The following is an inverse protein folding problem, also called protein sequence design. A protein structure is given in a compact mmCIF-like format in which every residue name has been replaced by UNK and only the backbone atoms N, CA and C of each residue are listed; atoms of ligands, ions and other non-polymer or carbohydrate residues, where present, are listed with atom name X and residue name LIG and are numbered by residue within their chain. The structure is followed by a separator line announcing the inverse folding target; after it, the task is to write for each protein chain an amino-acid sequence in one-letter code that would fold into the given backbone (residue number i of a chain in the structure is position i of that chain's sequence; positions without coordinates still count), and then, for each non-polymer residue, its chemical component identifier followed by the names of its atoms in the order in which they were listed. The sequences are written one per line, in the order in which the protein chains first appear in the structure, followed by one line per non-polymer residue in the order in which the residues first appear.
data_IF_248234737660
#
_entry.id   IF_248234737660
#
_cell.length_a   1.000
_cell.length_b   1.000
_cell.length_c   1.000
_cell.angle_alpha   90.00
_cell.angle_beta   90.00
_cell.angle_gamma   90.00
#
_symmetry.space_group_name_H-M   'P 1'
#
loop_
_entity.id
_entity.type
_entity.pdbx_description
1 polymer ?
#
# COMPACT_ATOMS: atom_id res chain seq x y z
N UNK A 1 -3.18 -35.18 18.75
CA UNK A 1 -2.31 -35.72 17.42
C UNK A 1 -3.34 -35.86 16.60
N UNK A 2 -3.42 -34.98 15.44
CA UNK A 2 -4.71 -34.77 14.26
C UNK A 2 -3.94 -34.97 12.94
N UNK A 3 -3.19 -35.50 12.39
CA UNK A 3 -2.30 -35.28 10.93
C UNK A 3 -3.33 -34.58 9.64
N UNK A 4 -3.03 -33.44 9.13
CA UNK A 4 -3.81 -32.80 8.40
C UNK A 4 -3.22 -33.12 6.84
N UNK A 5 -3.89 -33.84 6.10
CA UNK A 5 -3.31 -34.04 4.85
C UNK A 5 -3.07 -32.76 3.95
N UNK A 6 -1.95 -32.57 3.47
CA UNK A 6 -1.60 -31.66 2.31
C UNK A 6 -2.12 -32.53 0.97
N UNK A 7 -2.68 -31.96 0.29
CA UNK A 7 -3.01 -32.70 -1.49
C UNK A 7 -1.99 -31.58 -2.53
N UNK A 8 -1.63 -32.36 -2.72
CA UNK A 8 -0.52 -31.89 -3.91
C UNK A 8 -0.98 -31.73 -5.24
N UNK A 9 -1.54 -30.63 -5.54
CA UNK A 9 -2.18 -30.77 -7.30
C UNK A 9 -0.87 -30.47 -7.76
N UNK A 10 -0.38 -31.53 -8.81
CA UNK A 10 0.28 -31.25 -10.02
C UNK A 10 -0.20 -31.13 -11.17
N UNK A 11 0.08 -29.59 -11.77
CA UNK A 11 -0.29 -29.19 -12.99
C UNK A 11 0.86 -29.51 -13.98
N UNK A 12 0.41 -30.62 -14.77
CA UNK A 12 0.99 -30.88 -16.39
C UNK A 12 1.07 -30.32 -17.00
N UNK A 13 2.36 -29.07 -17.48
CA UNK A 13 2.21 -28.09 -18.66
C UNK A 13 2.20 -28.81 -20.01
N UNK A 14 1.37 -28.67 -21.18
CA UNK A 14 1.40 -29.25 -22.81
C UNK A 14 2.56 -27.82 -23.04
N UNK A 15 3.43 -28.31 -23.15
CA UNK A 15 3.94 -27.50 -24.08
C UNK A 15 3.94 -28.16 -25.78
N UNK A 16 3.11 -27.06 -26.57
CA UNK A 16 2.23 -26.87 -27.95
C UNK A 16 4.06 -26.17 -28.68
N UNK A 17 5.14 -27.02 -28.95
CA UNK A 17 6.01 -26.34 -30.27
C UNK A 17 5.31 -26.11 -31.42
N UNK A 18 5.00 -25.40 -31.80
CA UNK A 18 4.92 -24.99 -33.32
C UNK A 18 6.16 -24.92 -34.30
N UNK A 19 6.57 -25.73 -35.09
CA UNK A 19 7.61 -25.59 -36.10
C UNK A 19 7.16 -24.74 -37.17
N UNK A 20 7.94 -23.69 -37.04
CA UNK A 20 8.59 -23.05 -38.70
C UNK A 20 9.45 -23.34 -39.67
N UNK A 21 9.09 -23.93 -40.57
CA UNK A 21 10.24 -24.40 -41.27
C UNK A 21 9.86 -23.27 -43.22
N UNK A 22 10.40 -22.69 -43.34
CA UNK A 22 10.44 -22.47 -44.99
C UNK A 22 11.74 -21.74 -45.46
N UNK A 23 12.51 -21.96 -45.41
CA UNK A 23 13.59 -21.65 -46.75
C UNK A 23 12.81 -20.45 -47.82
N UNK A 24 13.88 -19.80 -48.37
CA UNK A 24 13.60 -19.20 -50.24
C UNK A 24 14.28 -17.96 -50.15
N UNK A 25 15.08 -18.26 -50.55
CA UNK A 25 16.35 -17.51 -51.53
C UNK A 25 16.12 -16.40 -52.42
N UNK A 26 16.99 -14.82 -52.23
CA UNK A 26 17.34 -14.45 -53.46
C UNK A 26 16.40 -13.11 -54.15
N UNK A 27 17.09 -11.96 -54.00
CA UNK A 27 17.56 -11.64 -55.06
C UNK A 27 16.77 -10.70 -55.98
N UNK A 28 17.11 -9.20 -55.54
CA UNK A 28 17.27 -7.72 -56.86
C UNK A 28 16.65 -7.23 -56.90
N UNK A 29 16.74 -6.07 -57.27
CA UNK A 29 16.77 -5.22 -57.71
C UNK A 29 15.74 -3.93 -58.61
N UNK A 30 15.61 -2.40 -57.79
CA UNK A 30 14.95 -1.55 -58.89
C UNK A 30 14.07 -1.03 -58.85
N UNK A 31 13.88 0.56 -58.35
CA UNK A 31 13.48 1.80 -58.35
C UNK A 31 11.72 1.99 -58.87
N UNK A 32 11.75 2.97 -58.26
CA UNK A 32 10.84 4.62 -59.11
C UNK A 32 9.40 4.06 -58.64
N UNK A 33 9.19 5.45 -57.41
CA UNK A 33 8.20 6.46 -57.85
C UNK A 33 6.99 6.37 -58.40
N UNK A 34 6.21 6.81 -57.59
CA UNK A 34 5.01 8.21 -57.70
C UNK A 34 3.60 7.94 -56.82
N UNK A 35 3.93 8.71 -56.08
CA UNK A 35 2.83 9.75 -55.82
C UNK A 35 0.90 9.31 -55.82
N UNK A 36 0.20 8.95 -55.27
CA UNK A 36 -0.99 9.50 -55.50
C UNK A 36 -1.61 9.74 -54.22
N UNK A 37 -2.47 11.12 -53.25
CA UNK A 37 -2.45 11.25 -52.13
C UNK A 37 -4.28 11.11 -52.69
N UNK A 38 -5.18 10.26 -51.13
CA UNK A 38 -5.97 10.70 -51.18
C UNK A 38 -6.96 9.53 -50.01
N UNK A 39 -7.48 10.80 -49.51
CA UNK A 39 -9.08 10.61 -48.57
C UNK A 39 -9.03 9.60 -47.17
N UNK A 40 -8.82 10.97 -46.16
CA UNK A 40 -8.97 10.70 -44.74
C UNK A 40 -10.78 10.54 -44.89
N UNK A 41 -10.87 9.14 -44.41
CA UNK A 41 -12.52 8.74 -43.99
C UNK A 41 -11.92 8.60 -42.18
N UNK A 42 -12.49 9.74 -41.59
CA UNK A 42 -12.57 9.61 -39.82
C UNK A 42 -13.62 8.68 -39.88
N UNK A 43 -12.96 7.76 -39.52
CA UNK A 43 -14.21 6.96 -38.42
C UNK A 43 -13.66 7.16 -36.95
N UNK A 44 -15.22 7.29 -36.84
CA UNK A 44 -15.18 8.26 -35.18
C UNK A 44 -15.28 7.03 -34.36
N UNK A 45 -14.39 6.94 -33.43
CA UNK A 45 -14.09 6.17 -32.42
C UNK A 45 -14.94 6.15 -31.02
N UNK A 46 -16.19 5.00 -31.00
CA UNK A 46 -16.78 4.59 -29.91
C UNK A 46 -16.03 4.31 -28.94
N UNK A 47 -16.40 5.54 -27.94
CA UNK A 47 -16.03 5.16 -27.00
C UNK A 47 -16.82 4.04 -26.07
N UNK A 48 -15.99 3.09 -26.21
CA UNK A 48 -16.56 2.18 -25.74
C UNK A 48 -16.41 2.35 -23.59
N UNK A 49 -17.27 3.02 -22.97
CA UNK A 49 -17.02 3.26 -21.70
C UNK A 49 -17.39 1.78 -21.40
N UNK A 50 -16.36 1.66 -21.01
CA UNK A 50 -15.79 0.37 -20.09
C UNK A 50 -16.41 0.91 -18.82
N UNK A 51 -17.83 0.83 -18.23
CA UNK A 51 -18.16 0.25 -17.36
C UNK A 51 -17.21 -1.00 -16.19
N UNK A 52 -16.41 -0.93 -15.75
CA UNK A 52 -15.99 -1.70 -15.23
C UNK A 52 -16.95 -2.66 -14.16
N UNK A 53 -17.49 -3.66 -14.72
CA UNK A 53 -17.69 -4.50 -13.95
C UNK A 53 -17.45 -4.91 -12.04
N UNK A 54 -17.87 -4.01 -11.24
CA UNK A 54 -17.71 -4.27 -9.85
C UNK A 54 -16.98 -5.58 -9.78
N UNK A 55 -15.92 -5.89 -9.17
CA UNK A 55 -15.64 -7.49 -9.32
C UNK A 55 -16.14 -8.21 -8.16
N UNK A 56 -16.69 -9.14 -8.13
CA UNK A 56 -17.51 -9.94 -7.16
C UNK A 56 -16.14 -10.17 -5.92
N UNK A 57 -15.70 -9.94 -4.84
CA UNK A 57 -14.42 -10.41 -4.11
C UNK A 57 -15.26 -10.86 -2.54
N UNK A 58 -14.57 -12.08 -2.77
CA UNK A 58 -14.78 -12.85 -1.73
C UNK A 58 -12.83 -12.60 -0.62
N UNK A 59 -12.79 -12.30 0.43
CA UNK A 59 -12.00 -12.67 1.01
C UNK A 59 -11.34 -12.54 2.66
N UNK A 60 -10.57 -13.29 3.07
CA UNK A 60 -10.39 -12.78 4.78
C UNK A 60 -9.19 -11.97 4.74
N UNK A 61 -9.16 -10.90 5.18
CA UNK A 61 -8.18 -9.96 5.57
C UNK A 61 -7.93 -9.52 6.71
N UNK A 62 -6.49 -9.77 7.22
CA UNK A 62 -5.77 -10.02 8.44
C UNK A 62 -5.95 -8.08 8.67
N UNK A 63 -6.25 -7.67 9.85
CA UNK A 63 -6.07 -6.52 10.16
C UNK A 63 -5.08 -6.31 11.47
N UNK A 64 -4.17 -5.38 11.57
CA UNK A 64 -3.42 -5.08 12.88
C UNK A 64 -3.41 -4.17 12.86
N UNK A 65 -3.72 -3.61 14.34
CA UNK A 65 -3.61 -2.57 14.97
C UNK A 65 -2.99 -2.46 16.15
N UNK A 66 -3.46 -0.78 16.61
CA UNK A 66 -3.12 -0.92 18.14
C UNK A 66 -4.20 -1.47 19.25
N UNK A 67 -4.05 -1.84 20.67
CA UNK A 67 -5.25 -2.47 21.19
C UNK A 67 -6.41 -0.95 22.18
N UNK A 68 -5.65 0.07 21.48
CA UNK A 68 -6.65 0.97 22.44
C UNK A 68 -7.65 1.09 20.67
N UNK A 69 -7.48 1.00 19.75
CA UNK A 69 -8.60 0.84 18.26
C UNK A 69 -8.98 0.47 18.34
N UNK A 70 -8.90 -1.16 19.30
CA UNK A 70 -9.57 -2.33 18.94
C UNK A 70 -10.30 -2.54 20.69
N UNK A 71 -10.40 -1.47 21.85
CA UNK A 71 -10.87 -1.37 22.86
C UNK A 71 -12.11 -1.44 22.81
N UNK A 72 -13.47 -2.08 23.09
CA UNK A 72 -14.76 -0.90 23.53
C UNK A 72 -15.19 0.17 24.42
N UNK A 73 -13.73 0.74 24.85
CA UNK A 73 -13.90 1.86 26.09
C UNK A 73 -13.58 2.87 25.27
N UNK A 74 -12.98 2.39 23.63
CA UNK A 74 -12.39 3.42 22.53
C UNK A 74 -13.65 3.58 21.84
N UNK A 75 -14.60 3.16 21.96
CA UNK A 75 -15.87 2.22 20.27
C UNK A 75 -15.24 1.75 19.59
N UNK A 76 -14.58 0.62 19.40
CA UNK A 76 -13.90 -0.24 18.70
C UNK A 76 -13.57 0.31 17.39
N UNK A 77 -12.53 1.63 17.50
CA UNK A 77 -12.77 2.10 16.07
C UNK A 77 -12.47 1.07 14.80
N UNK A 78 -10.93 0.46 14.81
CA UNK A 78 -10.74 -0.24 14.09
C UNK A 78 -11.33 -1.32 13.16
N UNK A 79 -12.43 -1.87 14.22
CA UNK A 79 -13.67 -2.67 13.59
C UNK A 79 -14.72 -1.92 13.07
N UNK A 80 -15.28 -0.62 13.79
CA UNK A 80 -15.77 -0.07 13.04
C UNK A 80 -15.36 0.46 11.38
N UNK A 81 -14.54 1.28 11.50
CA UNK A 81 -13.84 1.22 9.75
C UNK A 81 -13.87 -0.09 9.02
N UNK A 82 -13.06 -0.93 8.82
CA UNK A 82 -13.66 -2.61 8.47
C UNK A 82 -15.09 -2.99 8.53
N UNK A 83 -15.68 -2.41 9.01
CA UNK A 83 -17.35 -2.67 8.51
C UNK A 83 -17.64 -1.73 7.51
N UNK A 84 -17.41 -0.49 8.33
CA UNK A 84 -17.87 0.50 6.74
C UNK A 84 -17.34 0.80 5.70
N UNK A 85 -16.04 0.06 5.60
CA UNK A 85 -15.69 -0.35 4.09
C UNK A 85 -16.13 -1.71 3.53
N UNK A 86 -16.35 -2.40 4.26
CA UNK A 86 -17.47 -3.18 3.76
C UNK A 86 -18.77 -3.18 2.96
N UNK A 87 -19.71 -2.31 3.59
CA UNK A 87 -20.40 -1.62 2.99
C UNK A 87 -20.76 -0.73 2.30
N UNK A 88 -19.41 0.17 2.05
CA UNK A 88 -19.62 0.73 0.81
C UNK A 88 -19.03 0.16 -0.60
N UNK A 89 -18.89 -1.20 -0.40
CA UNK A 89 -18.33 -2.12 -1.24
C UNK A 89 -19.67 -3.48 -1.49
N UNK A 90 -20.07 -3.15 -2.07
CA UNK A 90 -21.26 -4.14 -1.86
C UNK A 90 -21.50 -5.30 -2.28
N UNK A 91 -20.59 -5.76 -3.29
CA UNK A 91 -20.27 -6.37 -4.38
C UNK A 91 -19.26 -7.03 -3.90
N UNK A 92 -18.50 -7.12 -2.44
CA UNK A 92 -17.46 -7.86 -1.80
C UNK A 92 -17.90 -8.36 -0.44
N UNK A 93 -17.50 -9.43 -0.17
CA UNK A 93 -17.52 -10.07 0.90
C UNK A 93 -16.23 -10.61 1.88
N UNK A 94 -16.10 -9.63 2.51
CA UNK A 94 -14.99 -9.33 3.24
C UNK A 94 -15.52 -10.05 4.86
N UNK A 95 -14.35 -10.71 5.19
CA UNK A 95 -14.25 -11.16 6.93
C UNK A 95 -13.24 -10.53 7.44
N UNK A 96 -13.18 -10.09 8.23
CA UNK A 96 -11.78 -9.57 9.12
C UNK A 96 -11.23 -10.40 10.37
N UNK A 97 -9.81 -10.85 10.22
CA UNK A 97 -9.53 -11.16 11.74
C UNK A 97 -8.61 -9.66 12.45
N UNK A 98 -8.84 -10.04 13.13
CA UNK A 98 -8.16 -8.45 14.10
C UNK A 98 -7.03 -9.36 14.86
N UNK A 99 -5.74 -8.93 14.18
CA UNK A 99 -4.77 -8.86 15.48
C UNK A 99 -4.50 -7.85 16.60
N UNK A 100 -3.59 -7.76 17.84
CA UNK A 100 -2.69 -6.49 17.83
C UNK A 100 -1.30 -5.88 18.06
N UNK A 101 -1.10 -5.32 17.74
CA UNK A 101 0.35 -4.48 16.95
C UNK A 101 0.32 -3.32 17.05
N UNK A 102 0.97 -2.54 17.77
CA UNK A 102 1.52 -1.20 18.33
C UNK A 102 2.25 -0.91 16.84
N UNK A 103 1.84 0.50 16.41
CA UNK A 103 2.80 0.99 15.61
C UNK A 103 4.48 0.92 15.90
N UNK A 104 4.65 1.10 16.68
CA UNK A 104 6.01 0.89 17.21
C UNK A 104 6.59 -0.27 17.25
N UNK A 105 6.19 -1.12 17.27
CA UNK A 105 6.55 -2.65 17.52
C UNK A 105 6.58 -3.33 16.16
N UNK A 106 5.40 -2.79 15.20
CA UNK A 106 5.39 -3.16 14.05
C UNK A 106 6.56 -3.69 13.16
N UNK A 107 7.50 -2.70 12.58
CA UNK A 107 8.78 -2.95 12.05
C UNK A 107 9.26 -4.61 12.43
N UNK A 108 9.79 -4.11 14.08
CA UNK A 108 9.98 -5.52 14.50
C UNK A 108 9.34 -6.79 14.64
N UNK A 109 7.52 -6.75 14.49
CA UNK A 109 6.74 -8.12 14.63
C UNK A 109 6.95 -8.47 13.21
N UNK A 110 6.40 -7.77 11.86
CA UNK A 110 6.10 -7.99 10.75
C UNK A 110 7.28 -8.85 10.28
N UNK A 111 8.78 -7.93 10.38
CA UNK A 111 10.22 -8.74 9.98
C UNK A 111 10.06 -10.23 10.45
N UNK A 112 10.08 -10.37 11.20
CA UNK A 112 10.12 -11.91 11.86
C UNK A 112 9.79 -12.63 11.11
N UNK A 113 8.95 -12.36 10.61
CA UNK A 113 7.81 -13.56 9.70
C UNK A 113 6.94 -12.49 8.85
N UNK A 114 7.06 -12.13 7.84
CA UNK A 114 6.42 -11.60 6.92
C UNK A 114 5.14 -12.16 6.24
N UNK A 115 5.56 -13.95 6.04
CA UNK A 115 4.38 -14.42 5.62
C UNK A 115 3.26 -14.93 6.65
N UNK A 116 3.65 -15.00 7.63
CA UNK A 116 2.69 -15.08 8.91
C UNK A 116 2.00 -13.55 9.38
N UNK A 117 3.19 -12.23 8.48
CA UNK A 117 1.94 -11.01 9.45
C UNK A 117 0.35 -11.05 8.77
N UNK A 118 0.24 -9.51 9.27
CA UNK A 118 -1.50 -9.10 8.51
C UNK A 118 -0.90 -8.64 7.28
N UNK A 119 -2.19 -8.66 6.62
CA UNK A 119 -2.75 -7.93 5.33
C UNK A 119 -2.26 -6.46 5.39
N UNK A 120 -2.89 -6.14 6.64
CA UNK A 120 -2.92 -4.53 6.61
C UNK A 120 -2.73 -4.58 8.24
N UNK A 121 -1.57 -3.34 8.10
CA UNK A 121 -1.28 -2.77 9.48
C UNK A 121 -0.57 -1.05 9.47
N UNK A 122 -0.62 -0.92 10.91
CA UNK A 122 -0.41 0.40 11.27
C UNK A 122 1.09 0.33 11.79
N UNK A 123 1.77 1.53 11.39
CA UNK A 123 3.62 1.29 11.46
C UNK A 123 3.82 2.98 11.67
N UNK A 124 4.99 2.93 12.64
CA UNK A 124 5.80 4.42 12.52
C UNK A 124 6.84 4.55 11.17
N UNK A 125 6.60 5.62 10.79
CA UNK A 125 7.77 6.24 9.53
C UNK A 125 8.65 6.37 9.15
N UNK A 126 9.01 6.18 10.68
CA UNK A 126 11.03 5.75 10.74
C UNK A 126 11.10 4.29 10.67
N UNK A 127 10.42 2.79 10.51
CA UNK A 127 10.52 1.68 10.17
C UNK A 127 9.81 1.49 8.81
N UNK A 128 9.68 2.67 7.93
CA UNK A 128 9.44 2.61 6.88
C UNK A 128 10.57 1.69 5.47
N UNK A 129 11.59 2.31 5.98
CA UNK A 129 12.82 1.67 5.23
C UNK A 129 12.80 -0.33 5.49
N UNK A 130 12.94 -0.13 7.14
CA UNK A 130 13.06 -1.47 7.69
C UNK A 130 12.21 -2.36 6.91
N UNK A 131 10.93 -1.84 6.72
CA UNK A 131 9.52 -2.63 6.07
C UNK A 131 9.57 -2.86 4.52
N UNK A 132 10.21 -2.26 3.97
CA UNK A 132 10.60 -1.99 2.53
C UNK A 132 11.38 -3.18 1.78
N UNK A 133 13.17 -3.02 2.82
CA UNK A 133 13.59 -4.34 2.83
C UNK A 133 13.77 -5.43 3.23
N UNK A 134 12.63 -5.21 4.01
CA UNK A 134 12.08 -6.88 4.30
C UNK A 134 10.78 -7.41 3.03
N UNK A 135 10.40 -6.66 2.42
CA UNK A 135 9.38 -6.56 1.21
C UNK A 135 8.22 -7.27 2.15
N UNK A 136 8.10 -5.93 3.18
CA UNK A 136 7.04 -6.30 3.93
C UNK A 136 5.66 -5.23 3.54
N UNK A 137 5.99 -4.28 3.30
CA UNK A 137 5.18 -3.41 2.19
C UNK A 137 5.17 -3.09 0.94
N UNK A 138 4.07 -3.01 0.09
CA UNK A 138 4.32 -2.92 -0.99
C UNK A 138 4.19 -1.95 -1.66
N UNK A 139 4.31 -0.56 -2.52
CA UNK A 139 4.35 0.49 -3.34
C UNK A 139 2.71 0.55 -3.44
N UNK A 140 1.93 1.21 -2.78
CA UNK A 140 0.71 1.86 -3.46
C UNK A 140 0.78 2.53 -4.89
N UNK A 141 -0.11 1.91 -5.51
CA UNK A 141 -0.08 2.62 -7.26
C UNK A 141 -1.67 3.29 -6.99
N UNK A 142 -2.00 3.47 -8.68
CA UNK A 142 -3.12 4.22 -9.19
C UNK A 142 -4.10 5.18 -8.18
N UNK A 143 -5.26 4.83 -7.63
CA UNK A 143 -6.09 6.22 -7.52
C UNK A 143 -5.78 5.91 -6.10
N UNK A 144 -4.92 5.37 -5.12
CA UNK A 144 -4.78 5.42 -3.65
C UNK A 144 -3.40 6.20 -3.46
N UNK A 145 -2.52 5.94 -4.57
CA UNK A 145 -1.62 6.70 -4.62
C UNK A 145 -1.72 7.91 -4.46
N UNK A 146 -2.51 8.53 -5.58
CA UNK A 146 -3.11 9.64 -6.27
C UNK A 146 -4.00 10.37 -4.93
N UNK A 147 -4.57 9.81 -4.15
CA UNK A 147 -5.57 9.63 -3.03
C UNK A 147 -4.42 10.57 -2.06
N UNK A 148 -3.68 10.19 -1.73
CA UNK A 148 -2.40 10.16 -0.60
C UNK A 148 -1.81 11.74 -1.24
N UNK A 149 -1.50 11.70 -2.55
CA UNK A 149 -0.48 12.88 -2.86
C UNK A 149 -1.62 13.95 -2.44
N UNK A 150 -3.15 14.05 -2.81
CA UNK A 150 -4.34 14.89 -3.28
C UNK A 150 -4.75 15.00 -1.84
N UNK A 151 -4.84 14.84 -1.08
CA UNK A 151 -5.28 15.00 0.72
C UNK A 151 -4.21 14.83 1.71
N UNK A 152 -2.44 14.96 1.50
CA UNK A 152 -2.12 15.43 2.71
C UNK A 152 -0.97 16.51 1.79
N UNK A 153 0.01 17.31 2.84
CA UNK A 153 1.18 18.36 2.56
C UNK A 153 1.88 17.25 2.08
N UNK A 154 2.79 17.98 1.57
CA UNK A 154 3.97 17.70 0.39
C UNK A 154 4.89 17.11 1.95
N UNK A 155 5.50 17.52 3.00
CA UNK A 155 5.80 17.16 3.48
C UNK A 155 5.72 15.81 4.43
N UNK A 156 4.01 15.69 4.34
CA UNK A 156 3.47 14.29 5.19
C UNK A 156 3.64 13.28 4.28
N UNK A 157 3.46 13.50 2.27
CA UNK A 157 3.58 12.55 1.52
C UNK A 157 5.05 11.75 1.69
N UNK A 158 6.28 13.37 1.71
CA UNK A 158 7.78 12.66 1.50
C UNK A 158 8.09 11.76 2.47
N UNK A 159 7.52 12.12 3.82
CA UNK A 159 7.81 11.37 5.06
C UNK A 159 7.60 9.60 4.80
N UNK A 160 6.63 9.40 3.51
CA UNK A 160 6.53 8.00 3.12
C UNK A 160 6.48 7.71 2.05
N UNK A 161 7.36 8.18 1.38
CA UNK A 161 7.83 8.14 0.06
C UNK A 161 10.03 7.48 -0.29
N UNK A 162 9.64 6.90 -0.84
CA UNK A 162 11.35 6.55 -0.94
C UNK A 162 11.53 5.72 -2.40
N UNK A 163 12.58 6.65 -3.22
CA UNK A 163 12.58 6.36 -4.51
C UNK A 163 11.86 7.07 -5.32
N UNK A 164 10.80 7.86 -5.40
CA UNK A 164 9.66 7.95 -5.57
C UNK A 164 8.13 7.51 -5.73
N UNK A 165 8.30 6.08 -4.71
CA UNK A 165 7.31 5.57 -4.51
C UNK A 165 6.96 5.73 -3.54
N UNK A 166 5.35 5.59 -3.29
CA UNK A 166 4.41 5.96 -1.83
C UNK A 166 4.71 4.55 -1.16
N UNK A 167 4.64 4.34 -0.02
CA UNK A 167 4.57 3.21 0.94
C UNK A 167 3.50 3.04 2.32
N UNK A 168 2.61 3.98 1.90
CA UNK A 168 1.88 3.99 3.34
C UNK A 168 0.25 4.63 3.08
N UNK A 169 -0.42 4.90 3.69
CA UNK A 169 -1.65 5.49 3.97
C UNK A 169 -0.87 6.74 5.08
N UNK A 170 -1.10 7.80 5.31
CA UNK A 170 -0.73 8.51 6.31
C UNK A 170 -2.31 8.87 7.08
N UNK A 171 -2.23 8.19 8.14
CA UNK A 171 -3.23 8.26 9.03
C UNK A 171 -3.27 9.70 10.28
N UNK A 172 -2.08 9.21 10.70
CA UNK A 172 -1.79 10.65 11.92
C UNK A 172 -0.53 10.96 12.06
N UNK A 173 -0.43 12.49 12.78
CA UNK A 173 1.18 12.98 13.01
C UNK A 173 1.17 12.75 14.21
N UNK A 174 2.09 12.08 14.72
CA UNK A 174 2.85 11.56 15.70
C UNK A 174 4.14 12.67 16.40
N UNK A 175 3.96 13.38 17.10
CA UNK A 175 5.17 14.62 17.81
C UNK A 175 5.56 14.54 18.78
N UNK A 176 7.20 14.47 19.32
CA UNK A 176 7.58 14.81 20.68
C UNK A 176 7.25 15.79 20.95
N UNK A 177 7.07 16.23 22.36
CA UNK A 177 6.65 17.61 23.12
C UNK A 177 7.32 17.69 24.26
N UNK A 178 7.90 18.22 24.90
CA UNK A 178 7.82 18.95 26.27
C UNK A 178 6.94 19.32 27.11
N UNK A 179 5.93 18.57 28.36
CA UNK A 179 5.48 19.00 28.93
C UNK A 179 6.45 19.93 30.43
N UNK A 180 5.90 20.51 30.91
CA UNK A 180 6.71 21.04 31.99
C UNK A 180 6.10 22.28 32.96
N UNK A 181 6.02 22.24 34.01
CA UNK A 181 5.56 22.34 35.40
C UNK A 181 5.52 24.37 35.39
N UNK A 182 4.64 25.04 34.70
CA UNK A 182 4.67 26.53 34.93
C UNK A 182 4.72 27.27 36.37
N UNK A 183 4.85 26.47 37.31
CA UNK A 183 5.08 27.31 38.69
C UNK A 183 6.78 27.11 38.81
N UNK A 184 7.85 26.56 38.17
CA UNK A 184 9.02 26.11 38.10
C UNK A 184 9.50 26.81 36.92
N UNK A 185 9.49 26.67 36.03
CA UNK A 185 9.75 26.97 34.79
C UNK A 185 9.01 28.00 33.90
N UNK A 186 9.27 29.46 33.18
CA UNK A 186 8.69 30.07 32.18
C UNK A 186 8.92 30.06 31.41
N UNK A 187 8.39 30.28 30.02
CA UNK A 187 8.68 30.06 28.44
C UNK A 187 9.76 29.97 28.38
N UNK A 188 10.90 31.23 29.18
CA UNK A 188 11.80 31.62 28.61
C UNK A 188 12.90 30.67 28.92
N UNK A 189 12.80 29.62 29.92
CA UNK A 189 13.53 28.79 30.34
C UNK A 189 13.38 27.40 29.94
N UNK A 190 12.25 27.13 29.12
CA UNK A 190 12.07 25.80 28.06
C UNK A 190 12.63 25.86 26.93
N UNK A 191 13.76 26.93 26.87
CA UNK A 191 14.00 27.15 25.36
C UNK A 191 15.23 26.44 25.77
N UNK A 192 16.36 26.75 26.71
CA UNK A 192 17.29 26.03 26.70
C UNK A 192 17.42 24.83 27.73
N UNK A 193 17.83 23.23 27.26
CA UNK A 193 17.70 22.64 28.69
C UNK A 193 19.01 23.01 29.35
N UNK A 194 20.11 23.77 29.46
CA UNK A 194 20.98 24.43 30.49
C UNK A 194 20.46 24.77 31.17
N UNK A 195 19.26 26.05 30.54
CA UNK A 195 18.61 26.64 31.70
C UNK A 195 17.63 25.76 32.53
N UNK A 196 17.15 25.03 32.18
CA UNK A 196 16.01 23.92 32.84
C UNK A 196 16.70 23.34 34.00
N UNK A 197 17.92 22.54 33.07
CA UNK A 197 18.60 21.70 34.73
C UNK A 197 19.36 22.76 35.41
N UNK A 198 20.11 24.01 35.67
CA UNK A 198 19.82 25.35 36.39
C UNK A 198 19.10 25.36 37.25
N UNK A 199 18.09 25.58 37.09
CA UNK A 199 16.20 25.43 37.44
C UNK A 199 15.85 24.37 38.10
N UNK A 200 15.96 23.34 37.43
CA UNK A 200 15.83 22.57 38.59
C UNK A 200 16.42 21.58 39.73
N UNK A 201 17.73 22.17 39.96
CA UNK A 201 17.96 21.89 41.07
C UNK A 201 17.65 22.56 42.61
#
# INVERSE_FOLDING_TARGET
MKFRKYAAIALAGAMCMSLLAGCGDKKDDTSKDSTTASNAEATSGESTDTSAEEENIKATITVWGPAEDQSPDYGEWLQGRCEAFNKEHPNWDLSFEYGTCSEADAGKTVTQDVSASADVYMFANDQLQTLIDANAISELGGSTADYVKSTNSQAVVDSITVDGGIYGVPFTTNTWFLYYNKKVYSDSDVKSLDTMLEKGK
#
